data_IF_461174912301
#
_entry.id   IF_461174912301
#
_cell.length_a   1.000
_cell.length_b   1.000
_cell.length_c   1.000
_cell.angle_alpha   90.00
_cell.angle_beta   90.00
_cell.angle_gamma   90.00
#
_symmetry.space_group_name_H-M   'P 1'
#
loop_
_entity.id
_entity.type
_entity.pdbx_description
1 polymer ?
#
# COMPACT_ATOMS: atom_id res chain seq x y z
N UNK A 1 -8.22 8.95 -22.47
CA UNK A 1 -7.44 10.24 -21.13
C UNK A 1 -6.50 8.53 -20.55
N UNK A 2 -5.18 8.75 -20.82
CA UNK A 2 -4.53 8.01 -19.56
C UNK A 2 -4.15 8.56 -18.47
N UNK A 3 -4.84 7.97 -17.69
CA UNK A 3 -4.96 7.31 -16.13
C UNK A 3 -3.53 6.74 -16.13
N UNK A 4 -2.38 7.33 -15.32
CA UNK A 4 -1.93 6.33 -14.88
C UNK A 4 -2.32 5.94 -13.46
N UNK A 5 -2.24 4.72 -13.29
CA UNK A 5 -2.60 4.06 -12.37
C UNK A 5 -2.11 4.51 -11.10
N UNK A 6 -2.71 4.86 -9.73
CA UNK A 6 -2.22 5.07 -8.78
C UNK A 6 -1.96 4.06 -7.79
N UNK A 7 -0.54 3.93 -7.81
CA UNK A 7 -0.01 2.79 -6.77
C UNK A 7 -0.03 3.41 -5.22
N UNK A 8 -0.24 2.22 -4.45
CA UNK A 8 -0.07 2.41 -3.21
C UNK A 8 1.41 2.05 -2.51
N UNK A 9 2.05 0.58 -3.01
CA UNK A 9 3.59 0.49 -2.62
C UNK A 9 4.21 0.02 -4.22
N UNK A 10 5.26 0.82 -4.34
CA UNK A 10 6.04 0.25 -5.54
C UNK A 10 7.57 -0.18 -4.91
N UNK A 11 8.03 -0.97 -5.86
CA UNK A 11 9.03 -1.88 -5.46
C UNK A 11 10.11 -1.53 -7.01
N UNK A 12 11.28 -1.50 -5.94
CA UNK A 12 11.81 -1.62 -7.49
C UNK A 12 12.97 -2.18 -7.40
N UNK A 13 13.08 -3.71 -8.35
CA UNK A 13 14.42 -4.13 -8.50
C UNK A 13 15.35 -4.65 -9.31
N UNK A 14 16.48 -4.57 -9.48
CA UNK A 14 17.73 -4.07 -10.42
C UNK A 14 18.92 -5.01 -10.57
N UNK A 15 18.22 -5.98 -11.64
CA UNK A 15 19.12 -7.30 -11.99
C UNK A 15 19.72 -6.92 -13.56
N UNK A 16 18.79 -6.73 -14.10
CA UNK A 16 19.03 -6.59 -15.45
C UNK A 16 18.21 -5.86 -16.65
N UNK A 17 16.89 -6.05 -16.13
CA UNK A 17 15.69 -5.19 -16.75
C UNK A 17 14.95 -4.70 -15.26
N UNK A 18 15.01 -3.15 -15.32
CA UNK A 18 13.77 -3.00 -14.48
C UNK A 18 12.11 -3.23 -13.79
N UNK A 19 12.01 -4.28 -13.22
CA UNK A 19 10.78 -4.63 -12.77
C UNK A 19 10.74 -4.25 -11.68
N UNK A 20 9.27 -3.29 -12.02
CA UNK A 20 8.65 -2.26 -10.69
C UNK A 20 7.31 -3.16 -10.69
N UNK A 21 7.56 -3.77 -9.32
CA UNK A 21 5.96 -4.41 -8.79
C UNK A 21 5.68 -3.48 -7.67
N UNK A 22 3.78 -3.41 -8.52
CA UNK A 22 3.16 -2.40 -7.56
C UNK A 22 1.93 -2.82 -7.37
N UNK A 23 1.52 -2.41 -5.95
CA UNK A 23 0.28 -3.03 -5.49
C UNK A 23 -0.86 -1.71 -4.85
N UNK A 24 -1.91 -2.09 -5.40
CA UNK A 24 -2.58 -0.91 -4.24
C UNK A 24 -3.99 -1.16 -4.62
N UNK A 25 -4.56 -0.15 -4.45
CA UNK A 25 -5.84 0.50 -4.55
C UNK A 25 -6.19 1.79 -5.21
N UNK A 26 -7.34 1.78 -5.82
CA UNK A 26 -8.14 3.33 -6.10
C UNK A 26 -9.07 3.66 -5.74
N UNK A 27 -9.36 4.85 -5.02
CA UNK A 27 -11.00 5.84 -4.95
C UNK A 27 -10.96 6.48 -6.12
N UNK A 28 -12.37 6.30 -6.74
CA UNK A 28 -12.63 7.41 -7.91
C UNK A 28 -13.89 7.71 -7.80
N UNK A 29 -13.98 9.37 -7.77
CA UNK A 29 -15.18 10.03 -7.85
C UNK A 29 -14.99 11.30 -8.31
N UNK A 30 -16.09 11.78 -8.76
CA UNK A 30 -16.52 13.18 -9.49
C UNK A 30 -15.24 14.00 -9.02
N UNK A 31 -15.27 15.31 -10.08
CA UNK A 31 -14.20 16.35 -9.69
C UNK A 31 -14.99 17.66 -8.92
N UNK A 32 -16.02 17.24 -8.80
CA UNK A 32 -17.14 18.26 -7.46
C UNK A 32 -17.61 16.93 -6.64
N UNK A 33 -17.61 15.76 -6.52
CA UNK A 33 -18.39 14.92 -5.72
C UNK A 33 -17.07 15.16 -4.79
N UNK A 34 -17.79 14.05 -3.42
CA UNK A 34 -17.16 13.81 -1.79
C UNK A 34 -16.61 12.94 -2.07
N UNK A 35 -14.89 12.52 -1.95
CA UNK A 35 -14.40 11.38 -1.75
C UNK A 35 -14.67 10.23 -0.90
N UNK A 36 -15.28 8.68 -1.53
CA UNK A 36 -15.78 7.85 -0.38
C UNK A 36 -14.59 8.03 0.45
N UNK A 37 -14.88 6.98 1.68
CA UNK A 37 -13.57 6.52 2.42
C UNK A 37 -12.60 5.23 1.70
N UNK A 38 -11.47 5.46 1.67
CA UNK A 38 -10.63 4.22 1.67
C UNK A 38 -10.50 3.21 2.73
N UNK A 39 -10.33 1.59 2.61
CA UNK A 39 -10.56 0.72 3.48
C UNK A 39 -11.53 0.92 4.37
N UNK A 40 -11.31 0.83 5.06
CA UNK A 40 -12.04 0.94 6.68
C UNK A 40 -12.87 2.48 7.12
N UNK A 41 -12.31 3.35 6.39
CA UNK A 41 -12.50 4.82 6.81
C UNK A 41 -11.58 5.02 7.77
N UNK A 42 -11.07 4.32 8.74
CA UNK A 42 -10.16 5.04 9.64
C UNK A 42 -8.20 5.06 8.71
N UNK A 43 -7.99 5.97 9.74
CA UNK A 43 -6.24 6.49 9.25
C UNK A 43 -5.07 5.26 9.63
N UNK A 44 -4.39 4.94 8.47
CA UNK A 44 -3.41 3.93 8.90
C UNK A 44 -2.61 3.80 9.91
N UNK A 45 -2.56 5.32 10.73
CA UNK A 45 -2.34 5.30 11.87
C UNK A 45 -2.88 4.65 13.44
N UNK A 46 -4.08 4.36 13.10
CA UNK A 46 -4.98 3.61 13.89
C UNK A 46 -4.74 1.96 14.19
N UNK A 47 -4.51 1.61 12.98
CA UNK A 47 -3.44 0.61 13.14
C UNK A 47 -4.52 -0.57 13.65
N UNK A 48 -3.94 -1.82 14.10
CA UNK A 48 -4.94 -3.10 14.24
C UNK A 48 -6.30 -2.58 14.88
N UNK A 49 -7.68 -3.49 14.64
CA UNK A 49 -8.65 -3.28 14.87
C UNK A 49 -9.83 -1.97 14.17
N UNK A 50 -8.99 -1.34 13.51
CA UNK A 50 -9.09 -0.08 13.05
C UNK A 50 -9.32 0.32 11.70
N UNK A 51 -7.68 0.58 11.09
CA UNK A 51 -7.10 0.60 10.11
C UNK A 51 -7.55 -0.84 9.03
N UNK A 52 -7.53 -0.51 7.99
CA UNK A 52 -7.71 -1.43 6.77
C UNK A 52 -6.20 -2.40 6.64
N UNK A 53 -5.94 -3.33 6.67
CA UNK A 53 -4.20 -3.62 6.31
C UNK A 53 -4.49 -4.72 5.19
N UNK A 54 -2.78 -4.59 3.84
CA UNK A 54 -2.36 -5.65 3.67
C UNK A 54 -1.75 -6.73 3.97
N UNK A 55 -1.77 -7.88 4.27
CA UNK A 55 -0.33 -8.84 5.12
C UNK A 55 -0.03 -10.23 4.44
N UNK A 56 0.62 -10.74 4.81
CA UNK A 56 1.47 -12.27 3.88
C UNK A 56 1.43 -11.48 2.43
N UNK A 57 2.38 -10.63 2.48
CA UNK A 57 3.09 -10.15 1.15
C UNK A 57 4.12 -10.82 0.88
N UNK A 58 4.58 -11.06 -0.25
CA UNK A 58 6.06 -11.98 -0.97
C UNK A 58 5.84 -12.21 -2.30
N UNK A 59 6.91 -12.36 -2.57
CA UNK A 59 7.27 -12.02 -3.96
C UNK A 59 8.25 -13.53 -4.14
N UNK A 60 8.27 -13.69 -5.26
CA UNK A 60 9.04 -15.12 -5.44
C UNK A 60 9.87 -14.13 -6.80
N UNK A 61 11.05 -14.96 -6.65
CA UNK A 61 12.23 -14.67 -8.10
C UNK A 61 11.28 -16.05 -9.37
N UNK A 62 12.06 -16.04 -10.03
CA UNK A 62 11.96 -17.11 -11.25
C UNK A 62 12.37 -18.62 -10.86
N UNK A 63 13.22 -18.52 -9.90
CA UNK A 63 13.50 -19.92 -9.18
C UNK A 63 12.29 -20.63 -7.84
N UNK A 64 11.60 -19.20 -7.76
CA UNK A 64 10.55 -19.64 -6.48
C UNK A 64 11.75 -19.49 -5.08
N UNK A 65 12.80 -18.35 -5.19
CA UNK A 65 13.20 -17.92 -4.14
C UNK A 65 12.04 -16.67 -3.39
N UNK A 66 12.14 -16.93 -2.25
CA UNK A 66 11.32 -15.48 -1.73
C UNK A 66 12.32 -14.33 -1.76
N UNK A 67 11.89 -12.99 -2.22
CA UNK A 67 12.35 -11.72 -1.94
C UNK A 67 12.15 -10.67 -0.57
N UNK A 68 13.24 -10.66 -0.01
CA UNK A 68 13.25 -9.70 1.29
C UNK A 68 12.92 -8.45 0.85
N UNK A 69 11.37 -7.93 1.61
CA UNK A 69 11.17 -6.74 1.37
C UNK A 69 11.36 -5.58 1.88
N UNK A 70 11.85 -6.12 2.98
CA UNK A 70 12.41 -4.86 3.78
C UNK A 70 12.95 -3.44 3.72
N UNK A 71 13.84 -3.37 2.23
CA UNK A 71 14.65 -2.13 2.31
C UNK A 71 14.40 -2.05 0.56
N UNK A 72 13.11 -2.85 0.06
CA UNK A 72 13.22 -2.20 -1.50
C UNK A 72 11.62 -2.24 -2.07
N UNK A 73 11.02 -1.91 -0.96
CA UNK A 73 9.44 -1.82 -1.31
C UNK A 73 9.03 -0.06 -0.40
N UNK A 74 8.77 0.65 -0.91
CA UNK A 74 8.93 2.18 -0.99
C UNK A 74 6.66 2.33 -0.80
N UNK A 75 6.20 2.76 0.28
CA UNK A 75 4.89 3.38 0.26
C UNK A 75 4.64 4.76 -0.83
N UNK A 76 3.84 4.84 -1.46
CA UNK A 76 3.53 5.88 -2.65
C UNK A 76 2.01 6.46 -2.44
N UNK A 77 1.60 7.77 -1.86
CA UNK A 77 0.29 8.23 -2.18
C UNK A 77 0.45 9.33 -2.63
N UNK A 78 -0.80 9.55 -3.66
CA UNK A 78 -0.83 10.65 -4.19
C UNK A 78 -1.89 11.91 -3.34
N UNK A 79 -2.40 11.46 -2.36
CA UNK A 79 -3.49 12.20 -1.42
C UNK A 79 -3.43 12.00 0.17
N UNK A 80 -1.96 12.29 0.30
CA UNK A 80 -1.60 12.13 1.65
C UNK A 80 -2.27 12.66 2.72
N UNK A 81 -3.16 14.17 2.61
CA UNK A 81 -3.83 14.78 3.04
C UNK A 81 -5.43 13.90 3.09
N UNK A 82 -5.67 12.98 2.91
CA UNK A 82 -6.85 12.16 2.91
C UNK A 82 -7.07 11.12 3.06
N UNK A 83 -6.09 10.50 2.71
CA UNK A 83 -5.60 8.68 2.98
C UNK A 83 -4.26 8.87 2.96
N UNK A 84 -3.51 7.91 4.06
CA UNK A 84 -2.33 7.33 4.33
C UNK A 84 -2.01 6.29 4.18
N UNK A 85 -1.13 5.32 4.28
CA UNK A 85 -0.20 4.10 4.27
C UNK A 85 1.20 3.83 5.25
N UNK A 86 0.98 2.90 5.84
CA UNK A 86 1.91 2.81 6.90
C UNK A 86 3.20 2.35 5.80
N UNK A 87 4.17 2.23 6.35
CA UNK A 87 5.52 1.65 6.04
C UNK A 87 4.99 0.22 5.87
N UNK A 88 5.93 -0.34 5.23
CA UNK A 88 5.92 -2.00 4.66
C UNK A 88 6.46 -2.38 6.16
N UNK A 89 6.20 -3.32 6.91
CA UNK A 89 6.67 -4.16 8.09
C UNK A 89 6.92 -5.50 8.01
N UNK A 90 7.67 -5.84 8.33
CA UNK A 90 7.96 -7.47 8.83
C UNK A 90 7.45 -7.36 9.95
N UNK A 91 6.11 -8.15 9.92
CA UNK A 91 5.22 -7.97 11.47
C UNK A 91 6.17 -9.44 12.13
N UNK A 92 6.98 -10.51 11.34
CA UNK A 92 7.84 -11.66 12.35
C UNK A 92 8.91 -10.76 13.15
N UNK A 93 9.59 -9.55 13.29
CA UNK A 93 10.43 -8.99 14.51
C UNK A 93 9.73 -8.46 15.42
N UNK A 94 7.97 -8.46 15.28
CA UNK A 94 7.29 -8.03 16.66
C UNK A 94 6.80 -9.72 17.09
N UNK A 95 7.10 -10.53 16.70
CA UNK A 95 6.58 -11.88 16.92
C UNK A 95 5.40 -12.72 16.26
N UNK A 96 4.57 -11.89 15.68
CA UNK A 96 3.60 -11.85 14.84
C UNK A 96 4.07 -13.11 13.44
N UNK A 97 3.06 -13.68 13.12
CA UNK A 97 3.08 -14.69 11.96
C UNK A 97 2.46 -14.02 10.50
N UNK A 98 2.33 -13.01 10.40
CA UNK A 98 1.51 -12.00 9.43
C UNK A 98 2.40 -11.42 8.20
N UNK A 99 3.93 -12.38 8.17
CA UNK A 99 4.27 -11.80 6.60
C UNK A 99 4.77 -10.15 7.21
N UNK A 100 4.60 -10.09 5.58
CA UNK A 100 5.26 -8.65 5.50
C UNK A 100 3.89 -7.73 5.07
N UNK A 101 3.41 -6.47 5.99
CA UNK A 101 1.90 -6.00 5.95
C UNK A 101 2.56 -4.78 5.91
N UNK A 102 0.94 -3.69 5.66
CA UNK A 102 1.07 -2.49 5.47
C UNK A 102 -0.45 -2.42 5.75
N UNK A 103 -0.64 -0.95 6.40
CA UNK A 103 -2.29 -0.42 7.09
C UNK A 103 -2.22 0.69 5.97
N UNK A 104 -3.54 1.01 5.60
CA UNK A 104 -4.24 2.01 4.81
C UNK A 104 -5.50 2.30 5.21
N UNK A 105 -6.03 3.34 4.99
CA UNK A 105 -6.97 4.01 4.44
C UNK A 105 -7.25 5.72 5.08
N UNK A 106 -8.80 6.19 4.99
CA UNK A 106 -8.86 7.22 5.58
C UNK A 106 -10.16 7.66 5.75
N UNK A 107 -11.02 9.00 6.04
CA UNK A 107 -12.35 8.77 6.23
C UNK A 107 -13.22 9.16 5.32
N UNK A 108 -12.98 9.50 3.91
CA UNK A 108 -13.29 9.85 2.80
C UNK A 108 -13.47 11.64 2.69
N UNK A 109 -14.72 12.52 2.45
CA UNK A 109 -14.38 13.47 2.40
C UNK A 109 -13.72 14.76 2.00
N UNK A 110 -12.55 13.89 1.19
CA UNK A 110 -11.60 14.46 0.27
C UNK A 110 -12.48 15.35 -1.42
N UNK A 111 -11.97 16.24 -1.42
CA UNK A 111 -12.29 17.13 -2.99
C UNK A 111 -11.41 17.04 -3.84
N UNK A 112 -11.68 16.81 -4.81
CA UNK A 112 -10.68 15.95 -6.32
C UNK A 112 -9.91 17.53 -6.57
#
# INVERSE_FOLDING_TARGET
>A
MRTNPNTLIRIVVLAEKAIIVSWGGVVKYFQNGTGPPMGSGHYSSELQGKAAFVKNIEIFDSNGGSIDLANIAMPEVNRNDCYNVTALVDSRKYGLNDGYLFYFGGPGGCLN
#
